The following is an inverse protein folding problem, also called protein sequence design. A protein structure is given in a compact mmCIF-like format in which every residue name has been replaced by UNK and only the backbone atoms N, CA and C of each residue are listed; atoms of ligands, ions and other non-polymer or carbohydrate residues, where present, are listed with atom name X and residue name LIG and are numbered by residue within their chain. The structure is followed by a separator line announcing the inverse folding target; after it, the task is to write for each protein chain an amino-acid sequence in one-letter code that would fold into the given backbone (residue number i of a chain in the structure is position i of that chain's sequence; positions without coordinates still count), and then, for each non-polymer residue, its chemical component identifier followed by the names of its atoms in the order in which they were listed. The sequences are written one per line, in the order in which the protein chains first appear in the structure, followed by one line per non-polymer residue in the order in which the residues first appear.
data_IF_474463011660
#
_entry.id   IF_474463011660
#
_cell.length_a   1.000
_cell.length_b   1.000
_cell.length_c   1.000
_cell.angle_alpha   90.00
_cell.angle_beta   90.00
_cell.angle_gamma   90.00
#
_symmetry.space_group_name_H-M   'P 1'
#
loop_
_entity.id
_entity.type
_entity.pdbx_description
1 polymer ?
#
# COMPACT_ATOMS: atom_id res chain seq x y z
N UNK A 1 -7.87 8.91 -16.92
CA UNK A 1 -8.68 7.40 -16.42
C UNK A 1 -10.22 6.89 -17.92
N UNK A 2 -9.38 6.90 -18.57
CA UNK A 2 -10.06 6.55 -20.46
C UNK A 2 -9.58 5.34 -20.56
N UNK A 3 -9.81 4.38 -19.83
CA UNK A 3 -8.86 2.93 -19.50
C UNK A 3 -10.84 2.14 -20.05
N UNK A 4 -11.06 1.45 -21.54
CA UNK A 4 -11.98 0.64 -22.02
C UNK A 4 -12.15 -0.70 -20.61
N UNK A 5 -10.76 -1.25 -19.98
CA UNK A 5 -10.39 -2.13 -19.86
C UNK A 5 -11.20 -2.05 -17.88
N UNK A 6 -11.37 -0.93 -17.51
CA UNK A 6 -11.69 -0.38 -16.31
C UNK A 6 -13.35 -0.18 -16.29
N UNK A 7 -13.59 0.66 -17.30
CA UNK A 7 -15.03 0.44 -17.70
C UNK A 7 -16.06 -0.89 -17.89
N UNK A 8 -15.60 -1.96 -19.06
CA UNK A 8 -15.68 -2.97 -19.07
C UNK A 8 -15.77 -4.09 -17.69
N UNK A 9 -14.50 -3.99 -16.71
CA UNK A 9 -14.97 -4.50 -15.70
C UNK A 9 -15.54 -3.79 -14.55
N UNK A 10 -15.71 -2.92 -14.28
CA UNK A 10 -16.88 -1.91 -13.42
C UNK A 10 -18.29 -2.66 -13.92
N UNK A 11 -18.44 -2.15 -15.60
CA UNK A 11 -19.78 -2.64 -15.93
C UNK A 11 -20.22 -4.23 -15.65
N UNK A 12 -19.04 -5.47 -15.85
CA UNK A 12 -19.28 -6.80 -14.86
C UNK A 12 -19.16 -6.58 -14.31
N UNK A 13 -18.90 -6.10 -13.21
CA UNK A 13 -19.41 -6.10 -11.39
C UNK A 13 -20.54 -5.71 -11.44
N UNK A 14 -20.98 -4.54 -12.21
CA UNK A 14 -22.06 -4.07 -11.79
C UNK A 14 -23.58 -4.80 -11.75
N UNK A 15 -23.23 -5.59 -13.42
CA UNK A 15 -24.22 -6.51 -13.94
C UNK A 15 -24.42 -8.01 -13.09
N UNK A 16 -22.98 -8.58 -12.21
CA UNK A 16 -23.12 -9.47 -11.61
C UNK A 16 -23.97 -9.34 -10.37
N UNK A 17 -23.90 -8.26 -9.50
CA UNK A 17 -24.36 -7.89 -8.47
C UNK A 17 -25.71 -7.41 -9.05
N UNK A 18 -26.33 -6.87 -9.95
CA UNK A 18 -27.63 -6.81 -10.34
C UNK A 18 -28.24 -8.12 -10.39
N UNK A 19 -27.39 -9.27 -11.09
CA UNK A 19 -28.40 -10.70 -11.39
C UNK A 19 -28.62 -11.45 -10.21
N UNK A 20 -27.47 -10.90 -9.60
CA UNK A 20 -27.06 -12.45 -8.49
C UNK A 20 -26.31 -11.75 -6.89
N UNK A 21 -26.61 -10.68 -6.78
CA UNK A 21 -26.33 -9.50 -5.23
C UNK A 21 -24.86 -10.37 -4.95
N UNK A 22 -23.98 -10.68 -5.45
CA UNK A 22 -22.76 -11.67 -5.10
C UNK A 22 -21.70 -11.09 -6.12
N UNK A 23 -20.79 -11.11 -6.49
CA UNK A 23 -19.38 -10.79 -7.59
C UNK A 23 -18.20 -11.28 -6.64
N UNK A 24 -17.56 -12.46 -7.25
CA UNK A 24 -16.73 -13.29 -7.45
C UNK A 24 -15.55 -13.24 -7.86
N UNK A 25 -14.47 -13.21 -7.64
CA UNK A 25 -13.16 -12.66 -8.37
C UNK A 25 -12.48 -14.29 -8.53
N UNK A 26 -12.06 -14.22 -9.77
CA UNK A 26 -11.56 -15.55 -10.06
C UNK A 26 -9.73 -15.28 -10.01
N UNK A 27 -9.27 -16.57 -9.97
CA UNK A 27 -7.28 -16.07 -9.93
C UNK A 27 -7.40 -15.88 -11.25
N UNK A 28 -7.15 -14.84 -11.77
CA UNK A 28 -6.41 -13.98 -13.21
C UNK A 28 -5.10 -14.15 -12.97
N UNK A 29 -4.01 -14.29 -11.66
CA UNK A 29 -2.94 -14.53 -11.72
C UNK A 29 -2.28 -16.20 -10.73
N UNK A 30 -2.03 -16.47 -11.47
CA UNK A 30 -1.30 -17.99 -11.37
C UNK A 30 0.61 -17.71 -11.05
N UNK A 31 0.67 -18.31 -10.23
CA UNK A 31 1.97 -18.25 -9.34
C UNK A 31 2.99 -19.05 -10.35
N UNK A 32 4.25 -18.27 -10.92
CA UNK A 32 4.94 -19.02 -11.48
C UNK A 32 4.98 -18.88 -13.68
N UNK A 33 3.14 -18.21 -13.67
CA UNK A 33 3.10 -18.38 -15.53
C UNK A 33 3.14 -17.01 -16.04
N UNK A 34 2.94 -16.15 -15.19
CA UNK A 34 2.57 -14.78 -15.41
C UNK A 34 4.20 -14.34 -15.97
N UNK A 35 4.35 -13.51 -16.90
CA UNK A 35 5.30 -13.48 -17.42
C UNK A 35 5.95 -11.29 -17.50
N UNK A 36 6.74 -10.78 -17.29
CA UNK A 36 6.84 -9.75 -17.19
C UNK A 36 6.68 -8.80 -18.36
N UNK A 37 5.49 -8.14 -18.81
CA UNK A 37 5.35 -7.75 -19.98
C UNK A 37 6.62 -6.90 -21.23
N UNK A 38 6.42 -7.48 -21.85
CA UNK A 38 7.75 -6.73 -23.06
C UNK A 38 7.63 -5.89 -23.87
N UNK A 39 6.32 -5.59 -23.99
CA UNK A 39 5.58 -4.37 -24.17
C UNK A 39 4.94 -3.14 -23.89
N UNK A 40 4.71 -2.45 -24.52
CA UNK A 40 3.89 -1.02 -23.89
C UNK A 40 2.53 -1.28 -23.95
N UNK A 41 1.65 -2.03 -24.44
CA UNK A 41 1.08 -1.88 -24.91
C UNK A 41 0.33 -3.21 -23.37
N UNK A 42 0.87 -4.36 -23.37
CA UNK A 42 0.94 -5.35 -22.30
C UNK A 42 0.87 -5.03 -20.56
N UNK A 43 2.34 -3.33 -21.01
CA UNK A 43 2.36 -2.69 -19.70
C UNK A 43 0.89 -1.75 -18.77
N UNK A 44 0.07 -1.24 -20.29
CA UNK A 44 -1.05 -0.76 -20.09
C UNK A 44 -2.08 -1.39 -19.44
N UNK A 45 -2.63 -2.41 -20.35
CA UNK A 45 -3.44 -3.78 -19.75
C UNK A 45 -3.11 -4.39 -18.48
N UNK A 46 -1.78 -4.19 -17.81
CA UNK A 46 -1.12 -4.99 -16.40
C UNK A 46 -1.75 -3.53 -15.84
N UNK A 47 -1.46 -2.34 -15.99
CA UNK A 47 -1.76 -0.96 -15.05
C UNK A 47 -3.78 -1.01 -14.98
N UNK A 48 -4.71 -1.64 -15.98
CA UNK A 48 -5.57 -1.54 -16.18
C UNK A 48 -6.40 -2.78 -15.26
N UNK A 49 -5.57 -3.61 -15.60
CA UNK A 49 -5.85 -4.74 -14.60
C UNK A 49 -5.48 -4.50 -13.22
N UNK A 50 -4.38 -4.03 -12.12
CA UNK A 50 -3.99 -3.51 -11.38
C UNK A 50 -5.26 -1.73 -10.92
N UNK A 51 -5.72 -1.51 -11.64
CA UNK A 51 -7.10 -0.33 -11.40
C UNK A 51 -7.89 -1.16 -11.14
N UNK A 52 -8.77 -2.26 -12.05
CA UNK A 52 -9.75 -3.26 -11.92
C UNK A 52 -9.35 -3.53 -10.24
N UNK A 53 -8.66 -4.11 -9.82
CA UNK A 53 -8.43 -4.74 -8.92
C UNK A 53 -8.55 -3.73 -7.37
N UNK A 54 -7.89 -2.78 -7.46
CA UNK A 54 -8.14 -1.53 -6.53
C UNK A 54 -9.67 -1.18 -6.74
N UNK A 55 -10.12 -1.24 -7.46
CA UNK A 55 -11.83 -1.13 -7.57
C UNK A 55 -12.17 -1.89 -6.87
N UNK A 56 -12.08 -3.32 -6.89
CA UNK A 56 -12.48 -4.42 -6.57
C UNK A 56 -12.81 -4.59 -4.77
N UNK A 57 -11.13 -4.05 -4.74
CA UNK A 57 -11.16 -3.59 -3.19
C UNK A 57 -12.18 -2.73 -2.74
N UNK A 58 -12.13 -1.59 -3.01
CA UNK A 58 -12.97 -0.50 -2.86
C UNK A 58 -14.32 -1.08 -2.50
N UNK A 59 -15.07 -1.65 -3.17
CA UNK A 59 -16.07 -1.89 -3.08
C UNK A 59 -16.49 -3.23 -2.49
N UNK A 60 -15.10 -4.09 -1.94
CA UNK A 60 -15.35 -4.95 -0.54
C UNK A 60 -15.16 -4.37 0.85
N UNK A 61 -14.76 -3.17 0.92
CA UNK A 61 -14.95 -2.45 1.89
C UNK A 61 -16.11 -1.92 2.79
N UNK A 62 -17.20 -1.58 0.77
CA UNK A 62 -18.30 -0.71 1.11
C UNK A 62 -19.80 -2.01 1.10
N UNK A 63 -19.41 -3.43 0.52
CA UNK A 63 -20.47 -4.36 0.15
C UNK A 63 -19.78 -5.60 0.48
N UNK A 64 -19.76 -6.11 1.89
CA UNK A 64 -18.35 -7.07 2.27
C UNK A 64 -19.01 -8.61 1.56
N UNK A 65 -20.53 -8.59 2.41
CA UNK A 65 -20.98 -10.25 1.81
C UNK A 65 -21.30 -9.73 0.19
N UNK A 66 -21.30 -9.03 -0.87
CA UNK A 66 -21.36 -9.04 -2.32
C UNK A 66 -20.19 -9.29 -2.84
N UNK A 67 -18.84 -8.78 -2.07
CA UNK A 67 -17.33 -9.00 -2.71
C UNK A 67 -16.83 -9.63 -1.76
N UNK A 68 -16.90 -10.90 -1.62
CA UNK A 68 -16.22 -11.24 -0.29
C UNK A 68 -14.91 -11.61 -0.40
N UNK A 69 -14.10 -11.79 -2.20
CA UNK A 69 -12.96 -11.99 -2.53
C UNK A 69 -12.22 -10.85 -2.42
N UNK A 70 -11.82 -9.93 -1.06
CA UNK A 70 -11.17 -8.81 -1.09
C UNK A 70 -9.81 -9.33 -0.82
N UNK A 71 -9.47 -10.23 -0.15
CA UNK A 71 -8.15 -10.84 0.22
C UNK A 71 -7.15 -10.99 -1.18
N UNK A 72 -8.04 -12.09 -1.95
CA UNK A 72 -7.77 -12.89 -2.72
C UNK A 72 -6.96 -11.22 -4.31
N UNK A 73 -8.22 -10.29 -4.39
CA UNK A 73 -7.69 -9.46 -4.95
C UNK A 73 -6.39 -8.33 -4.36
N UNK A 74 -6.41 -8.14 -3.52
CA UNK A 74 -5.00 -8.02 -2.82
C UNK A 74 -3.95 -8.42 -3.02
N UNK A 75 -4.00 -9.77 -2.87
CA UNK A 75 -2.65 -10.73 -3.37
C UNK A 75 -2.46 -10.65 -4.98
N UNK A 76 -4.14 -10.64 -5.92
CA UNK A 76 -3.15 -10.53 -6.97
C UNK A 76 -2.91 -9.29 -7.33
N UNK A 77 -3.52 -7.87 -6.70
CA UNK A 77 -3.02 -6.42 -6.97
C UNK A 77 -1.97 -6.04 -6.63
N UNK A 78 -0.92 -7.16 -5.56
CA UNK A 78 0.48 -7.05 -5.49
C UNK A 78 1.49 -7.83 -6.36
N UNK A 79 0.94 -8.88 -6.62
CA UNK A 79 1.28 -9.75 -8.01
C UNK A 79 1.71 -8.58 -8.89
N UNK A 80 0.23 -7.85 -9.36
CA UNK A 80 0.45 -6.77 -10.24
C UNK A 80 1.61 -5.74 -9.84
N UNK A 81 1.46 -5.18 -8.77
CA UNK A 81 2.64 -3.83 -8.44
C UNK A 81 4.06 -4.96 -8.89
N UNK A 82 4.54 -5.95 -8.67
CA UNK A 82 5.50 -6.41 -8.93
C UNK A 82 6.39 -6.46 -10.02
N UNK A 83 5.00 -7.02 -10.91
CA UNK A 83 5.21 -6.77 -12.44
C UNK A 83 5.75 -5.24 -12.85
N UNK A 84 4.85 -4.57 -12.58
CA UNK A 84 5.07 -2.95 -13.08
C UNK A 84 6.02 -2.77 -12.58
N UNK A 85 6.83 -2.84 -11.38
CA UNK A 85 7.67 -2.80 -10.75
C UNK A 85 9.27 -3.22 -11.45
N UNK A 86 9.28 -4.62 -12.15
CA UNK A 86 10.37 -5.34 -12.71
C UNK A 86 10.28 -4.65 -14.06
N UNK A 87 9.41 -4.35 -14.36
CA UNK A 87 9.39 -3.48 -16.07
C UNK A 87 9.61 -2.40 -15.96
N UNK A 88 9.43 -1.36 -15.15
CA UNK A 88 10.16 -0.25 -14.86
C UNK A 88 11.59 0.01 -14.31
N UNK A 89 11.77 -1.20 -13.96
CA UNK A 89 13.13 -1.16 -13.78
C UNK A 89 13.88 -1.32 -14.21
N UNK A 90 13.86 -2.46 -15.25
CA UNK A 90 13.98 -2.94 -16.60
C UNK A 90 14.71 -1.94 -17.89
N UNK A 91 13.71 -0.60 -17.77
CA UNK A 91 13.67 0.83 -18.46
C UNK A 91 14.67 1.70 -18.29
N UNK A 92 14.95 1.45 -17.20
CA UNK A 92 15.93 2.55 -16.00
C UNK A 92 15.42 3.71 -15.92
N UNK A 93 13.86 3.71 -16.03
CA UNK A 93 13.33 4.79 -15.46
C UNK A 93 12.70 4.95 -13.69
N UNK A 94 13.21 4.19 -13.04
CA UNK A 94 13.11 3.65 -11.62
C UNK A 94 13.91 5.12 -10.87
N UNK A 95 13.66 6.02 -10.24
CA UNK A 95 14.34 6.93 -9.43
C UNK A 95 14.50 5.56 -8.14
N UNK A 96 16.35 5.56 -7.87
CA UNK A 96 16.50 4.50 -6.81
C UNK A 96 16.27 5.97 -5.69
N UNK A 97 15.21 5.20 -4.86
CA UNK A 97 15.44 6.12 -3.55
C UNK A 97 16.42 6.67 -2.98
N UNK A 98 16.88 8.01 -3.39
CA UNK A 98 18.19 8.59 -2.85
C UNK A 98 17.69 8.39 -1.58
N UNK A 99 18.92 7.84 -0.48
CA UNK A 99 19.18 7.39 0.69
C UNK A 99 19.80 8.81 0.62
N UNK A 100 19.35 10.35 0.68
CA UNK A 100 19.69 11.36 1.00
C UNK A 100 20.69 11.47 2.50
N UNK A 101 21.74 11.27 2.18
CA UNK A 101 22.75 10.61 3.83
C UNK A 101 22.10 12.34 4.43
N UNK A 102 21.23 11.98 5.59
CA UNK A 102 21.05 12.63 6.57
C UNK A 102 22.16 13.67 6.74
N UNK A 103 22.92 14.77 6.62
CA UNK A 103 24.00 15.43 6.92
C UNK A 103 23.55 15.57 8.65
N UNK A 104 24.30 14.65 9.44
CA UNK A 104 24.55 14.48 10.89
C UNK A 104 24.56 16.02 11.21
N UNK A 105 23.13 16.72 11.29
CA UNK A 105 23.17 17.81 11.97
C UNK A 105 22.99 17.82 13.63
N UNK A 106 24.20 18.22 14.15
CA UNK A 106 24.55 18.02 15.30
C UNK A 106 23.34 19.48 16.15
N UNK A 107 23.05 18.83 17.40
CA UNK A 107 22.32 19.35 18.27
C UNK A 107 20.56 19.67 18.32
N UNK A 108 20.45 19.07 18.64
CA UNK A 108 18.62 19.02 19.18
C UNK A 108 18.23 18.66 20.74
N UNK A 109 19.62 18.89 21.40
CA UNK A 109 18.70 18.39 23.11
C UNK A 109 18.56 19.62 23.85
N UNK A 110 17.16 20.31 24.54
CA UNK A 110 16.43 19.40 24.49
C UNK A 110 15.04 20.26 25.34
N UNK A 111 13.96 20.58 24.46
CA UNK A 111 13.02 21.80 25.13
C UNK A 111 11.86 21.30 26.01
N UNK A 112 12.25 20.26 26.95
CA UNK A 112 11.67 19.60 27.73
C UNK A 112 11.78 19.66 29.41
N UNK A 113 11.49 21.23 29.68
CA UNK A 113 11.63 21.06 31.33
C UNK A 113 10.12 20.34 31.79
N UNK A 114 10.61 19.12 32.82
CA UNK A 114 10.07 18.59 33.26
C UNK A 114 10.40 18.54 34.87
N UNK A 115 9.25 19.74 35.35
CA UNK A 115 9.35 19.48 36.53
C UNK A 115 8.81 18.34 37.54
N UNK A 116 9.58 17.89 38.38
CA UNK A 116 8.98 16.74 39.06
C UNK A 116 10.37 16.77 40.76
N UNK A 117 9.74 18.06 41.32
CA UNK A 117 10.98 18.14 42.70
C UNK A 117 10.25 17.65 43.76
N UNK A 118 9.60 16.40 44.19
CA UNK A 118 9.10 15.47 45.01
C UNK A 118 10.36 14.22 45.72
N UNK A 119 11.25 14.25 46.40
CA UNK A 119 11.48 13.77 47.47
C UNK A 119 12.63 13.64 48.62
N UNK A 120 12.20 13.94 49.87
CA UNK A 120 12.73 13.37 51.03
C UNK A 120 14.17 14.26 51.53
N UNK A 121 13.57 14.92 52.58
CA UNK A 121 14.11 15.30 53.90
C UNK A 121 15.12 14.37 54.57
N UNK A 122 16.57 14.41 54.94
CA UNK A 122 17.07 13.54 56.00
C UNK A 122 17.94 14.18 56.32
N UNK A 123 18.40 14.67 57.88
CA UNK A 123 19.53 14.46 58.29
C UNK A 123 20.37 16.36 58.30
N UNK A 124 19.38 16.91 59.84
CA UNK A 124 20.38 17.72 60.41
C UNK A 124 21.48 17.32 60.96
N UNK A 125 22.46 17.68 61.02
CA UNK A 125 23.47 17.62 62.16
C UNK A 125 24.39 18.81 61.99
N UNK A 126 24.72 20.07 62.82
CA UNK A 126 25.30 20.73 63.18
C UNK A 126 26.72 20.88 64.01
N UNK A 127 27.77 21.21 63.55
CA UNK A 127 28.93 21.49 64.21
C UNK A 127 29.99 22.11 63.40
N UNK A 128 30.19 23.40 63.15
CA UNK A 128 31.82 24.30 63.37
C UNK A 128 31.85 25.69 64.16
N UNK A 129 32.23 25.41 65.24
CA UNK A 129 32.88 26.39 65.96
C UNK A 129 32.69 28.06 65.55
#
# INVERSE_FOLDING_TARGET
MDDEISARGLTHFAENYAKKGIVRLREIFTPGTRQVPKTHNKMKELESIHQVLDLYICLGFRFEDSFPDHELASSQKAACSMLIEDFLERLGCWPKPNARKLSKRSSLNSLFSNDTYKRRALGRRGREL
#
